data_IF_472490385887
#
_entry.id   IF_472490385887
#
_cell.length_a   1.000
_cell.length_b   1.000
_cell.length_c   1.000
_cell.angle_alpha   90.00
_cell.angle_beta   90.00
_cell.angle_gamma   90.00
#
_symmetry.space_group_name_H-M   'P 1'
#
loop_
_entity.id
_entity.type
_entity.pdbx_description
1 polymer ?
#
# COMPACT_ATOMS: atom_id res chain seq x y z
N UNK A 1 -12.09 -16.23 -2.18
CA UNK A 1 -11.73 -15.74 -2.96
C UNK A 1 -10.68 -15.12 -2.74
N UNK A 2 -9.87 -14.57 -3.17
CA UNK A 2 -8.67 -13.54 -2.74
C UNK A 2 -8.45 -12.23 -2.89
N UNK A 3 -9.83 -11.73 -2.69
CA UNK A 3 -10.11 -10.03 -2.42
C UNK A 3 -9.62 -9.62 -1.93
N UNK A 4 -9.05 -9.81 -0.88
CA UNK A 4 -8.17 -9.14 0.74
C UNK A 4 -7.40 -9.59 1.16
N UNK A 5 -7.38 -10.98 2.16
CA UNK A 5 -6.15 -11.32 2.73
C UNK A 5 -4.90 -11.56 1.97
N UNK A 6 -5.48 -12.51 0.53
CA UNK A 6 -4.41 -12.83 -0.35
C UNK A 6 -3.78 -11.99 -1.13
N UNK A 7 -4.49 -10.65 -0.96
CA UNK A 7 -4.25 -9.75 -2.06
C UNK A 7 -3.11 -8.66 -1.39
N UNK A 8 -3.37 -8.59 -0.11
CA UNK A 8 -2.50 -7.76 1.16
C UNK A 8 -0.94 -8.25 1.07
N UNK A 9 -1.10 -9.93 1.52
CA UNK A 9 0.62 -10.81 1.56
C UNK A 9 1.05 -10.23 0.02
N UNK A 10 0.14 -10.25 -1.34
CA UNK A 10 0.82 -10.27 -2.53
C UNK A 10 1.34 -9.04 -2.88
N UNK A 11 0.59 -7.51 -2.08
CA UNK A 11 1.34 -6.30 -1.99
C UNK A 11 2.79 -6.33 -1.19
N UNK A 12 2.64 -6.65 -0.43
CA UNK A 12 3.68 -6.58 0.63
C UNK A 12 4.71 -7.18 -0.23
N UNK A 13 5.04 -8.44 -0.60
CA UNK A 13 6.01 -9.21 -1.41
C UNK A 13 5.85 -8.27 -2.43
N UNK A 14 5.58 -7.61 -3.43
CA UNK A 14 6.34 -6.85 -4.32
C UNK A 14 7.02 -5.27 -3.69
N UNK A 15 6.42 -5.07 -2.66
CA UNK A 15 7.21 -3.97 -1.62
C UNK A 15 8.18 -4.66 -1.54
N UNK A 16 7.87 -5.14 -0.77
CA UNK A 16 9.87 -6.19 0.04
C UNK A 16 10.70 -5.91 -1.15
N UNK A 17 10.51 -7.33 -2.05
CA UNK A 17 11.35 -7.86 -3.22
C UNK A 17 11.57 -7.35 -4.44
N UNK A 18 10.51 -6.30 -4.47
CA UNK A 18 10.46 -5.77 -6.17
C UNK A 18 10.97 -4.41 -6.02
N UNK A 19 10.68 -3.59 -4.56
CA UNK A 19 11.14 -2.51 -4.55
C UNK A 19 10.05 -1.17 -4.70
N UNK A 20 8.65 -2.05 -4.64
CA UNK A 20 7.74 -0.96 -5.74
C UNK A 20 7.27 0.10 -4.06
N UNK A 21 6.51 0.66 -4.13
CA UNK A 21 6.11 1.69 -3.64
C UNK A 21 4.17 1.03 -3.97
N UNK A 22 3.53 0.92 -2.40
CA UNK A 22 2.53 0.53 -2.19
C UNK A 22 1.56 0.91 -3.59
N UNK A 23 1.59 2.05 -4.22
CA UNK A 23 1.14 2.56 -5.23
C UNK A 23 1.18 1.57 -6.82
N UNK A 24 2.45 1.68 -6.68
CA UNK A 24 2.74 0.75 -8.06
C UNK A 24 2.84 -0.59 -7.94
N UNK A 25 3.02 -1.37 -6.59
CA UNK A 25 2.50 -2.40 -6.50
C UNK A 25 1.35 -2.90 -6.62
N UNK A 26 0.05 -1.59 -6.11
CA UNK A 26 -1.31 -2.06 -6.52
C UNK A 26 -1.61 -1.87 -7.66
N UNK A 27 -1.55 -0.94 -8.53
CA UNK A 27 -1.68 -0.95 -9.94
C UNK A 27 -1.22 -1.59 -10.92
N UNK A 28 0.22 -2.26 -10.34
CA UNK A 28 0.70 -3.87 -10.80
C UNK A 28 -0.71 -5.02 -10.80
N UNK A 29 -1.21 -5.07 -9.29
CA UNK A 29 -1.93 -6.28 -9.03
C UNK A 29 -3.13 -5.93 -9.84
N UNK A 30 -3.68 -4.96 -9.76
CA UNK A 30 -5.03 -4.73 -10.52
C UNK A 30 -5.31 -4.83 -11.64
N UNK A 31 -3.63 -4.42 -12.66
CA UNK A 31 -3.97 -4.66 -13.76
C UNK A 31 -4.05 -6.49 -14.42
N UNK A 32 -3.33 -6.88 -13.14
CA UNK A 32 -3.58 -8.99 -13.52
C UNK A 32 -4.80 -9.34 -12.60
N UNK A 33 -5.73 -8.70 -11.39
CA UNK A 33 -6.50 -9.19 -10.69
C UNK A 33 -7.42 -7.91 -10.43
N UNK A 34 -8.12 -6.87 -11.23
CA UNK A 34 -9.16 -6.24 -10.91
C UNK A 34 -9.97 -6.54 -9.92
N UNK A 35 -10.11 -7.81 -9.30
CA UNK A 35 -11.19 -7.75 -7.86
C UNK A 35 -10.25 -7.51 -6.76
N UNK A 36 -9.11 -7.53 -6.52
CA UNK A 36 -8.68 -7.16 -6.02
C UNK A 36 -8.72 -5.89 -4.90
N UNK A 37 -8.91 -6.11 -3.55
CA UNK A 37 -9.35 -5.05 -2.82
C UNK A 37 -9.04 -5.67 -1.45
N UNK A 38 -7.69 -5.32 -0.88
CA UNK A 38 -7.52 -5.28 0.59
C UNK A 38 -8.23 -4.35 1.47
N UNK A 39 -8.90 -4.76 2.62
CA UNK A 39 -9.54 -4.07 3.46
C UNK A 39 -9.00 -2.67 4.10
N UNK A 40 -9.58 -1.82 4.54
CA UNK A 40 -9.10 -0.48 4.75
C UNK A 40 -7.92 -1.18 6.10
N UNK A 41 -7.87 -1.66 7.24
CA UNK A 41 -7.30 -1.86 7.98
C UNK A 41 -6.18 -2.67 7.57
N UNK A 42 -5.81 -3.69 6.81
CA UNK A 42 -4.91 -3.80 5.63
C UNK A 42 -3.65 -3.17 5.13
N UNK A 43 -4.85 -2.23 4.33
CA UNK A 43 -4.21 -0.57 3.51
C UNK A 43 -3.45 0.19 4.54
N UNK A 44 -3.72 0.28 5.86
CA UNK A 44 -3.27 1.03 6.74
C UNK A 44 -1.80 0.28 7.36
N UNK A 45 -2.13 -1.25 7.34
CA UNK A 45 -1.03 -1.89 7.59
C UNK A 45 0.11 -1.97 6.71
N UNK A 46 -0.02 -2.16 5.27
CA UNK A 46 0.61 -2.01 4.43
C UNK A 46 0.63 0.06 4.03
N UNK A 47 0.27 0.86 4.39
CA UNK A 47 0.84 2.02 4.24
C UNK A 47 2.24 1.87 5.33
N UNK A 48 1.88 1.59 6.51
CA UNK A 48 3.05 1.42 7.49
C UNK A 48 4.59 0.80 7.50
N UNK A 49 3.96 -0.37 6.53
CA UNK A 49 4.81 -1.30 6.04
C UNK A 49 5.67 -0.71 5.12
N UNK A 50 5.23 -0.02 4.21
CA UNK A 50 5.73 1.09 3.06
C UNK A 50 7.06 2.18 3.47
N UNK A 51 6.28 2.75 4.98
CA UNK A 51 7.18 3.64 5.33
C UNK A 51 8.56 2.68 5.87
N UNK A 52 8.37 1.69 6.65
CA UNK A 52 9.28 0.80 7.47
C UNK A 52 10.11 0.40 6.35
N UNK A 53 9.91 -0.14 5.46
CA UNK A 53 10.73 -0.28 3.83
C UNK A 53 11.51 0.99 3.10
N UNK A 54 11.02 2.20 3.58
CA UNK A 54 11.58 3.62 2.90
C UNK A 54 12.35 3.88 3.90
N UNK A 55 12.61 3.43 5.30
CA UNK A 55 13.63 3.83 6.52
C UNK A 55 14.67 3.04 6.41
N UNK A 56 14.42 1.54 6.00
CA UNK A 56 15.28 0.38 5.95
C UNK A 56 15.96 0.71 4.93
N UNK A 57 15.48 2.00 3.64
CA UNK A 57 16.44 2.19 2.39
C UNK A 57 15.81 1.14 0.86
N UNK A 58 14.94 0.76 1.49
CA UNK A 58 14.60 -0.70 0.55
C UNK A 58 13.71 -0.29 -0.60
N UNK A 59 13.27 0.43 -0.58
CA UNK A 59 12.83 1.55 -1.21
C UNK A 59 12.99 3.05 -1.49
N UNK A 60 13.43 3.38 -3.00
CA UNK A 60 14.17 4.13 -3.30
C UNK A 60 12.73 5.51 -3.08
N UNK A 61 13.51 6.92 -2.18
CA UNK A 61 12.68 7.72 -2.35
C UNK A 61 12.69 8.19 -4.25
N UNK A 62 11.10 8.28 -4.14
CA UNK A 62 10.64 8.42 -5.52
C UNK A 62 10.72 10.01 -5.71
N UNK A 63 12.41 10.39 -6.65
CA UNK A 63 11.80 11.70 -6.74
C UNK A 63 11.31 12.23 -7.91
N UNK A 64 9.59 12.02 -8.23
CA UNK A 64 9.00 12.56 -9.43
C UNK A 64 8.16 13.50 -8.72
N UNK A 65 8.03 14.57 -9.68
CA UNK A 65 7.15 15.69 -9.54
C UNK A 65 5.61 15.45 -9.59
N UNK A 66 4.95 14.42 -9.87
CA UNK A 66 3.27 14.05 -10.34
C UNK A 66 2.72 14.04 -9.09
N UNK A 67 2.76 14.93 -7.89
CA UNK A 67 1.71 14.60 -7.00
C UNK A 67 -0.05 15.16 -7.10
N UNK A 68 -0.15 14.78 -9.04
CA UNK A 68 -1.75 15.16 -9.01
C UNK A 68 -2.27 13.99 -9.28
N UNK A 69 -2.40 13.10 -8.06
CA UNK A 69 -3.69 12.50 -7.60
C UNK A 69 -2.95 11.37 -6.74
N UNK A 70 -2.95 12.04 -5.48
CA UNK A 70 -2.91 11.07 -4.46
C UNK A 70 -4.19 10.65 -3.74
N UNK A 71 -4.64 9.12 -4.37
CA UNK A 71 -6.54 8.65 -4.02
C UNK A 71 -6.30 8.33 -3.07
N UNK A 72 -5.35 8.63 -2.08
CA UNK A 72 -5.40 8.16 -1.02
C UNK A 72 -5.66 9.35 0.28
N UNK A 73 -6.48 10.34 -0.26
CA UNK A 73 -7.39 11.27 0.55
C UNK A 73 -8.98 10.87 1.05
N UNK A 74 -8.85 9.69 0.63
CA UNK A 74 -10.15 8.72 1.48
C UNK A 74 -10.07 8.33 2.52
N UNK A 75 -9.30 8.11 3.02
CA UNK A 75 -8.34 7.64 4.27
C UNK A 75 -8.26 8.68 5.25
N UNK A 76 -9.00 9.48 5.78
CA UNK A 76 -9.20 10.23 6.64
C UNK A 76 -9.95 9.55 7.96
N UNK A 77 -9.17 8.48 8.25
CA UNK A 77 -9.65 7.48 9.25
C UNK A 77 -9.85 8.21 10.57
N UNK A 78 -10.87 8.74 11.49
CA UNK A 78 -10.35 9.42 12.51
C UNK A 78 -9.36 8.52 13.28
N UNK A 79 -8.41 9.25 13.82
CA UNK A 79 -7.36 8.88 14.71
C UNK A 79 -8.00 7.67 15.96
N UNK A 80 -7.56 6.40 15.32
CA UNK A 80 -7.51 5.23 16.30
C UNK A 80 -7.02 5.33 17.55
N UNK A 81 -6.48 6.26 18.26
CA UNK A 81 -5.98 6.93 19.21
C UNK A 81 -7.07 6.62 20.77
N UNK A 82 -8.37 6.25 20.46
CA UNK A 82 -9.10 6.14 21.62
C UNK A 82 -10.24 4.39 21.58
N UNK A 83 -9.08 3.46 21.01
CA UNK A 83 -10.05 2.24 21.67
C UNK A 83 -9.03 1.93 23.12
N UNK A 84 -9.44 2.44 24.06
CA UNK A 84 -8.84 1.02 25.49
C UNK A 84 -9.77 0.04 25.51
#
# INVERSE_FOLDING_TARGET
MGISRSSSIVLAYLMKYHHDTLMKAYDFLLDRRPISCPNPGFLIQLIRYEKELRNSGEIDKQKNNDDKQNPIKILDIPNTSNIE
#
